data_IF_832501760078
#
_entry.id   IF_832501760078
#
_cell.length_a   1.000
_cell.length_b   1.000
_cell.length_c   1.000
_cell.angle_alpha   90.00
_cell.angle_beta   90.00
_cell.angle_gamma   90.00
#
_symmetry.space_group_name_H-M   'P 1'
#
loop_
_entity.id
_entity.type
_entity.pdbx_description
1 polymer ?
#
# COMPACT_ATOMS: atom_id res chain seq x y z
N UNK A 1 -58.68 -12.04 -29.17
CA UNK A 1 -59.78 -10.81 -29.34
C UNK A 1 -59.94 -10.32 -28.09
N UNK A 2 -59.27 -8.81 -27.55
CA UNK A 2 -60.52 -8.42 -26.76
C UNK A 2 -61.23 -9.23 -25.35
N UNK A 3 -61.22 -8.51 -24.36
CA UNK A 3 -60.76 -7.31 -23.47
C UNK A 3 -60.72 -7.19 -21.68
N UNK A 4 -59.78 -6.56 -21.09
CA UNK A 4 -59.70 -5.57 -20.40
C UNK A 4 -61.53 -5.28 -19.11
N UNK A 5 -60.38 -5.20 -18.24
CA UNK A 5 -60.82 -4.36 -17.03
C UNK A 5 -62.00 -5.56 -16.01
N UNK A 6 -61.83 -5.75 -14.86
CA UNK A 6 -61.37 -4.61 -13.68
C UNK A 6 -60.78 -5.51 -12.67
N UNK A 7 -59.51 -5.33 -12.22
CA UNK A 7 -59.83 -4.13 -10.49
C UNK A 7 -58.42 -3.38 -10.70
N UNK A 8 -58.64 -1.93 -10.53
CA UNK A 8 -57.98 -1.28 -9.93
C UNK A 8 -58.04 -1.42 -8.35
N UNK A 9 -56.20 -1.39 -7.49
CA UNK A 9 -56.45 -1.14 -6.16
C UNK A 9 -54.63 -1.22 -6.11
N UNK A 10 -53.96 -0.40 -6.69
CA UNK A 10 -53.83 0.42 -5.18
C UNK A 10 -53.54 0.27 -4.03
N UNK A 11 -52.04 -0.53 -4.14
CA UNK A 11 -51.22 -0.72 -2.91
C UNK A 11 -49.69 -0.18 -3.49
N UNK A 12 -49.50 1.21 -2.94
CA UNK A 12 -47.95 1.64 -3.45
C UNK A 12 -47.54 0.68 -1.71
N UNK A 13 -46.98 -0.48 -2.54
CA UNK A 13 -46.07 -1.57 -1.60
C UNK A 13 -44.95 -0.27 -1.99
N UNK A 14 -44.59 0.56 -0.84
CA UNK A 14 -43.84 1.54 -0.88
C UNK A 14 -42.36 0.71 -1.49
N UNK A 15 -41.62 1.60 -2.82
CA UNK A 15 -40.22 1.53 -2.95
C UNK A 15 -39.50 1.44 -1.61
N UNK A 16 -39.51 0.53 -1.22
CA UNK A 16 -38.09 0.24 -0.09
C UNK A 16 -38.38 -1.02 0.07
N UNK A 17 -38.16 -1.61 -0.89
CA UNK A 17 -36.81 -2.87 -1.12
C UNK A 17 -35.70 -2.00 -0.63
N UNK A 18 -35.68 -2.69 0.34
CA UNK A 18 -34.04 -1.47 1.24
C UNK A 18 -32.83 -2.77 0.29
N UNK A 19 -32.35 -2.02 -0.60
CA UNK A 19 -31.00 -2.43 -0.58
C UNK A 19 -30.34 -1.99 0.49
N UNK A 20 -29.86 -2.98 1.38
CA UNK A 20 -28.91 -2.54 2.66
C UNK A 20 -28.02 -1.81 1.54
N UNK A 21 -27.40 -0.66 2.62
CA UNK A 21 -26.72 0.43 1.87
C UNK A 21 -25.55 -0.27 0.91
N UNK A 22 -25.65 0.17 -0.26
CA UNK A 22 -23.81 0.57 -0.59
C UNK A 22 -23.76 1.62 0.05
N UNK A 23 -23.55 1.79 1.59
CA UNK A 23 -22.43 1.62 2.68
C UNK A 23 -20.74 2.19 1.55
N UNK A 24 -21.34 2.87 0.27
CA UNK A 24 -20.15 2.82 0.14
C UNK A 24 -18.56 2.77 0.61
N UNK A 25 -17.33 2.42 0.24
CA UNK A 25 -16.72 2.03 1.27
C UNK A 25 -16.61 3.02 2.64
N UNK A 26 -17.00 2.34 3.64
CA UNK A 26 -16.84 2.82 4.88
C UNK A 26 -15.23 2.47 5.12
N UNK A 27 -14.92 3.47 4.83
CA UNK A 27 -12.77 3.62 4.38
C UNK A 27 -12.73 3.38 6.04
N UNK A 28 -12.27 2.29 6.34
CA UNK A 28 -11.99 1.69 7.68
C UNK A 28 -10.55 2.60 7.95
N UNK A 29 -10.93 3.47 9.12
CA UNK A 29 -10.18 4.81 9.74
C UNK A 29 -8.97 3.77 9.73
N UNK A 30 -7.90 3.97 8.43
CA UNK A 30 -6.61 3.48 8.34
C UNK A 30 -5.79 4.61 8.28
N UNK A 31 -4.77 4.93 9.58
CA UNK A 31 -4.27 5.99 9.38
C UNK A 31 -3.09 6.06 8.01
N UNK A 32 -4.16 7.23 6.66
CA UNK A 32 -3.49 8.13 6.23
C UNK A 32 -2.02 8.68 6.20
N UNK A 33 -1.04 8.62 5.32
CA UNK A 33 0.30 9.24 5.54
C UNK A 33 -0.28 10.59 5.38
N UNK A 34 0.62 11.51 6.82
CA UNK A 34 0.07 12.76 6.45
C UNK A 34 1.12 13.50 5.51
N UNK A 35 0.51 13.91 4.21
CA UNK A 35 1.23 14.64 3.28
C UNK A 35 1.85 16.33 3.81
N UNK A 36 1.14 16.87 5.02
CA UNK A 36 0.98 18.16 5.27
C UNK A 36 2.35 18.58 5.49
N UNK A 37 3.11 19.49 4.81
CA UNK A 37 4.17 20.04 4.88
C UNK A 37 5.57 19.03 4.00
N UNK A 38 4.54 18.66 3.14
CA UNK A 38 5.72 17.45 1.72
C UNK A 38 4.61 18.52 0.61
N UNK A 39 5.85 19.30 -0.02
CA UNK A 39 5.85 19.61 -1.28
C UNK A 39 5.21 18.61 -2.93
N UNK A 40 4.12 18.12 -2.75
CA UNK A 40 3.25 17.46 -3.49
C UNK A 40 3.33 18.30 -4.65
N UNK A 41 3.22 17.76 -5.91
CA UNK A 41 2.96 18.17 -7.30
C UNK A 41 1.90 17.38 -8.14
N UNK A 42 1.16 17.96 -9.09
CA UNK A 42 0.21 17.43 -10.24
C UNK A 42 0.44 17.64 -11.51
N UNK A 43 1.03 16.06 -11.72
CA UNK A 43 0.88 15.87 -13.33
C UNK A 43 0.00 15.08 -13.70
N UNK A 44 -0.82 15.49 -15.11
CA UNK A 44 -1.59 14.15 -15.45
C UNK A 44 -2.81 14.07 -14.76
N UNK A 45 -3.20 15.00 -13.72
CA UNK A 45 -4.13 14.58 -12.80
C UNK A 45 -3.84 13.60 -11.81
N UNK A 46 -2.51 13.01 -11.55
CA UNK A 46 -1.91 12.35 -10.57
C UNK A 46 -1.55 13.24 -9.52
N UNK A 47 -1.69 13.35 -8.54
CA UNK A 47 -0.69 13.56 -7.25
C UNK A 47 0.53 12.65 -6.75
N UNK A 48 1.80 13.77 -7.34
CA UNK A 48 3.02 13.20 -6.98
C UNK A 48 3.67 13.61 -5.71
N UNK A 49 4.63 12.88 -5.10
CA UNK A 49 5.65 13.43 -4.09
C UNK A 49 6.94 12.64 -4.38
N UNK A 50 7.85 13.37 -3.08
CA UNK A 50 8.99 13.26 -3.47
C UNK A 50 9.28 11.99 -2.76
N UNK A 51 9.56 10.83 -3.14
CA UNK A 51 10.02 9.57 -2.72
C UNK A 51 10.61 9.56 -1.20
N UNK A 52 12.07 9.91 -1.27
CA UNK A 52 12.99 10.14 -0.61
C UNK A 52 12.50 11.07 0.53
N UNK A 53 12.05 11.69 0.75
CA UNK A 53 11.20 12.52 2.38
C UNK A 53 10.07 11.46 2.52
N UNK A 54 9.44 11.24 1.92
CA UNK A 54 8.26 10.49 2.39
C UNK A 54 8.47 9.11 2.81
N UNK A 55 9.43 8.37 2.21
CA UNK A 55 9.87 7.09 2.50
C UNK A 55 10.71 6.98 3.93
N UNK A 56 11.38 7.95 3.97
CA UNK A 56 12.44 8.20 5.32
C UNK A 56 11.86 8.99 6.27
N UNK A 57 10.90 9.80 6.17
CA UNK A 57 9.78 9.53 7.23
C UNK A 57 9.16 8.60 7.70
N UNK A 58 8.83 7.72 7.37
CA UNK A 58 8.19 6.27 7.22
C UNK A 58 9.25 5.03 7.62
N UNK A 59 10.73 5.79 7.95
CA UNK A 59 11.61 4.72 8.53
C UNK A 59 12.24 4.05 7.28
N UNK A 60 12.39 4.21 6.08
CA UNK A 60 12.61 3.26 5.15
C UNK A 60 14.36 4.35 4.55
N UNK A 61 14.81 3.67 4.51
CA UNK A 61 16.54 3.67 3.63
C UNK A 61 16.68 3.84 2.60
N UNK A 62 16.79 5.22 1.78
CA UNK A 62 16.20 4.92 0.21
C UNK A 62 17.86 5.09 -0.22
N UNK A 63 18.53 4.25 -1.13
CA UNK A 63 19.06 3.95 -1.88
C UNK A 63 18.92 4.22 -4.00
N UNK A 64 20.23 5.09 -4.11
CA UNK A 64 19.72 5.43 -5.50
C UNK A 64 21.02 4.54 -6.05
N UNK A 65 20.48 3.57 -7.72
CA UNK A 65 21.61 3.38 -8.64
C UNK A 65 21.75 4.14 -9.80
N UNK A 66 22.67 4.40 -10.11
CA UNK A 66 22.60 5.30 -10.98
C UNK A 66 22.37 4.57 -13.07
N UNK A 67 23.35 3.42 -12.39
CA UNK A 67 23.82 2.61 -13.33
C UNK A 67 22.50 1.97 -13.80
N UNK A 68 21.78 1.48 -13.07
CA UNK A 68 20.34 0.27 -13.29
C UNK A 68 19.26 1.94 -12.91
N UNK A 69 19.31 2.98 -13.21
CA UNK A 69 18.23 3.74 -13.08
C UNK A 69 17.09 3.81 -11.82
N UNK A 70 17.67 2.72 -11.15
CA UNK A 70 16.73 2.39 -9.96
C UNK A 70 16.77 3.36 -8.46
N UNK A 71 15.95 2.72 -7.69
CA UNK A 71 15.13 2.72 -6.03
C UNK A 71 15.11 1.80 -5.61
N UNK A 72 16.29 1.51 -4.51
CA UNK A 72 15.95 0.50 -3.47
C UNK A 72 14.67 1.32 -2.21
N UNK A 73 14.24 0.35 -1.44
CA UNK A 73 13.96 1.22 -0.43
C UNK A 73 14.13 0.44 0.72
N UNK A 74 14.55 0.26 1.96
CA UNK A 74 14.83 -0.75 3.19
C UNK A 74 14.33 -0.27 3.85
N UNK A 75 13.81 -1.43 4.89
CA UNK A 75 13.04 -0.84 6.46
C UNK A 75 13.53 -2.25 7.28
N UNK A 76 14.33 -1.53 8.64
CA UNK A 76 14.89 -2.49 9.26
C UNK A 76 13.91 -3.35 10.21
N UNK A 77 13.23 -4.48 9.80
CA UNK A 77 11.92 -5.12 10.49
C UNK A 77 12.83 -5.44 11.91
N UNK A 78 12.78 -4.74 13.01
CA UNK A 78 13.20 -5.43 14.70
C UNK A 78 12.03 -6.67 14.85
N UNK A 79 12.27 -7.92 14.96
CA UNK A 79 11.31 -8.55 15.56
C UNK A 79 11.56 -8.42 17.17
N UNK A 80 10.50 -7.89 17.55
CA UNK A 80 10.28 -8.30 18.48
C UNK A 80 9.61 -9.39 19.23
N UNK A 81 10.60 -10.55 19.11
CA UNK A 81 9.65 -11.56 19.55
C UNK A 81 9.16 -11.39 20.92
N UNK A 82 7.77 -11.10 20.34
CA UNK A 82 6.55 -11.70 22.14
C UNK A 82 6.81 -13.16 22.32
N UNK A 83 8.21 -13.65 22.30
CA UNK A 83 8.12 -14.81 23.09
C UNK A 83 8.24 -14.48 24.88
N UNK A 84 6.96 -14.88 25.14
CA UNK A 84 7.21 -15.10 26.79
C UNK A 84 8.23 -16.05 27.44
N UNK A 85 8.80 -15.91 27.88
CA UNK A 85 9.71 -16.15 28.86
C UNK A 85 9.38 -17.85 29.58
N UNK A 86 9.49 -19.22 28.95
CA UNK A 86 9.52 -20.03 29.84
C UNK A 86 10.18 -20.93 29.53
N UNK A 87 10.94 -20.92 30.74
CA UNK A 87 12.24 -21.36 31.20
C UNK A 87 12.53 -22.53 30.48
N UNK A 88 13.20 -23.80 29.75
CA UNK A 88 13.90 -24.58 29.24
C UNK A 88 15.02 -24.72 29.13
N UNK A 89 15.63 -25.26 29.55
CA UNK A 89 17.15 -25.78 29.78
C UNK A 89 18.03 -25.79 28.39
N UNK A 90 18.93 -24.81 28.87
CA UNK A 90 20.24 -24.75 27.59
C UNK A 90 21.16 -26.31 27.53
N UNK A 91 20.63 -26.83 26.33
CA UNK A 91 21.29 -28.29 25.83
C UNK A 91 21.45 -27.88 24.58
N UNK A 92 23.24 -27.51 24.52
CA UNK A 92 24.09 -27.48 23.38
C UNK A 92 23.11 -27.82 21.56
N UNK A 93 23.60 -26.43 20.80
CA UNK A 93 22.85 -26.36 19.99
C UNK A 93 24.23 -25.43 19.36
N UNK A 94 25.23 -25.83 18.79
CA UNK A 94 25.30 -25.00 17.39
C UNK A 94 24.77 -24.02 16.93
N UNK A 95 25.02 -23.36 16.91
CA UNK A 95 23.98 -21.70 15.79
C UNK A 95 24.82 -22.17 14.77
N UNK A 96 23.54 -22.38 13.85
CA UNK A 96 23.81 -22.81 12.25
C UNK A 96 23.68 -20.89 12.39
N UNK A 97 24.52 -20.41 11.76
CA UNK A 97 24.62 -19.31 10.98
C UNK A 97 23.09 -19.38 10.05
N UNK A 98 22.08 -18.85 10.13
CA UNK A 98 21.01 -18.51 9.05
C UNK A 98 20.20 -17.61 9.62
N UNK A 99 20.67 -16.29 10.53
CA UNK A 99 19.93 -15.56 11.03
C UNK A 99 19.17 -14.58 9.97
N UNK A 100 18.14 -15.49 9.55
CA UNK A 100 17.82 -14.30 8.98
C UNK A 100 17.32 -12.81 8.64
N UNK A 101 18.04 -12.73 7.87
CA UNK A 101 17.97 -11.13 7.55
C UNK A 101 16.48 -11.10 6.44
N UNK A 102 15.05 -10.76 7.77
CA UNK A 102 14.02 -10.86 6.36
C UNK A 102 13.96 -9.17 6.23
N UNK A 103 14.94 -8.91 5.30
CA UNK A 103 14.86 -7.29 4.78
C UNK A 103 13.93 -7.03 4.07
N UNK A 104 12.50 -6.40 4.33
CA UNK A 104 11.75 -6.18 2.69
C UNK A 104 12.12 -4.69 2.18
N UNK A 105 12.46 -5.25 1.41
CA UNK A 105 12.92 -4.30 -0.11
C UNK A 105 11.93 -3.85 -0.63
N UNK A 106 11.56 -2.79 -1.50
CA UNK A 106 11.01 -2.58 -2.25
C UNK A 106 11.92 -1.98 -3.65
N UNK A 107 12.11 -2.77 -4.53
CA UNK A 107 12.58 -2.27 -5.48
C UNK A 107 11.84 -1.10 -6.63
N UNK A 108 12.49 0.14 -7.50
CA UNK A 108 11.95 0.49 -8.13
C UNK A 108 12.77 1.20 -9.74
N UNK A 109 12.28 0.84 -10.49
CA UNK A 109 13.06 1.05 -11.73
C UNK A 109 12.17 2.62 -12.15
N UNK A 110 12.52 3.47 -12.58
CA UNK A 110 12.70 5.01 -12.96
C UNK A 110 12.18 4.86 -14.50
N UNK A 111 10.96 5.02 -14.84
CA UNK A 111 10.06 5.32 -15.97
C UNK A 111 9.52 4.00 -16.19
N UNK A 112 9.59 2.82 -15.42
CA UNK A 112 8.93 1.44 -15.52
C UNK A 112 7.90 1.18 -14.29
N UNK A 113 6.20 0.94 -14.79
CA UNK A 113 5.22 0.79 -13.74
C UNK A 113 5.17 -0.49 -13.18
N UNK A 114 6.35 -1.17 -13.48
CA UNK A 114 6.71 -2.40 -12.90
C UNK A 114 7.54 -2.74 -11.43
N UNK A 115 7.21 -2.84 -10.49
CA UNK A 115 8.15 -2.56 -9.46
C UNK A 115 8.21 -3.78 -8.48
N UNK A 116 8.99 -4.60 -7.74
CA UNK A 116 9.49 -5.54 -7.01
C UNK A 116 9.00 -5.27 -5.67
N UNK A 117 8.22 -5.72 -5.08
CA UNK A 117 8.06 -5.11 -3.81
C UNK A 117 7.90 -6.80 -2.66
N UNK A 118 9.30 -7.36 -2.16
CA UNK A 118 9.70 -8.21 -1.52
C UNK A 118 9.76 -9.34 -3.03
N UNK A 119 9.44 -10.43 -2.23
CA UNK A 119 9.10 -11.74 -3.72
C UNK A 119 7.74 -10.88 -4.64
N UNK A 120 7.19 -10.17 -4.82
CA UNK A 120 5.92 -10.12 -5.25
C UNK A 120 5.94 -8.54 -6.41
N UNK A 121 5.67 -8.68 -7.77
CA UNK A 121 5.70 -8.20 -8.98
C UNK A 121 4.51 -7.59 -8.83
N UNK A 122 4.45 -5.96 -8.91
CA UNK A 122 3.51 -5.01 -9.09
C UNK A 122 3.50 -4.01 -9.90
N UNK A 123 2.06 -3.46 -10.32
CA UNK A 123 2.33 -2.56 -11.21
C UNK A 123 1.48 -1.49 -11.05
N UNK A 124 2.11 -0.44 -10.98
CA UNK A 124 1.78 0.77 -10.78
C UNK A 124 0.66 1.94 -12.00
N UNK A 125 0.28 2.73 -11.57
CA UNK A 125 -0.97 3.44 -12.50
C UNK A 125 0.47 4.74 -13.51
N UNK A 126 0.75 4.74 -12.16
CA UNK A 126 1.86 6.05 -12.48
C UNK A 126 3.65 5.79 -12.28
N UNK A 127 4.46 5.54 -13.25
CA UNK A 127 5.88 5.11 -13.00
C UNK A 127 6.57 5.92 -12.39
N UNK A 128 7.18 6.09 -11.15
CA UNK A 128 8.28 6.64 -10.40
C UNK A 128 8.81 7.55 -11.76
N UNK A 129 8.93 9.20 -11.57
CA UNK A 129 10.32 9.77 -11.98
C UNK A 129 10.72 10.80 -11.96
N UNK A 130 11.77 11.08 -12.50
CA UNK A 130 12.44 12.49 -12.26
C UNK A 130 12.26 13.46 -12.42
N UNK A 131 12.09 14.38 -11.60
CA UNK A 131 11.45 16.16 -11.90
C UNK A 131 12.91 16.83 -10.85
N UNK A 132 13.53 17.82 -11.58
CA UNK A 132 14.61 18.56 -10.99
C UNK A 132 15.07 17.97 -9.82
N UNK A 133 15.81 16.37 -10.47
CA UNK A 133 16.82 15.88 -9.91
C UNK A 133 15.96 15.13 -8.57
N UNK A 134 15.08 15.16 -8.57
CA UNK A 134 13.91 14.22 -7.22
C UNK A 134 13.56 13.20 -7.78
N UNK A 135 13.36 12.26 -7.13
CA UNK A 135 12.50 11.21 -7.73
C UNK A 135 10.81 11.34 -6.87
N UNK A 136 10.56 11.35 -7.98
CA UNK A 136 8.99 11.67 -7.46
C UNK A 136 7.93 10.24 -7.81
N UNK A 137 6.87 9.89 -7.02
CA UNK A 137 5.88 8.68 -6.93
C UNK A 137 4.75 9.18 -6.66
N UNK A 138 3.46 8.66 -6.93
CA UNK A 138 2.00 9.34 -6.54
C UNK A 138 1.43 8.82 -5.21
N UNK A 139 0.51 9.30 -4.97
CA UNK A 139 0.23 8.64 -3.21
C UNK A 139 -0.11 7.29 -3.38
N UNK A 140 -0.96 7.25 -4.55
CA UNK A 140 -1.22 5.53 -4.56
C UNK A 140 -0.12 4.78 -3.68
N UNK A 141 1.10 4.79 -4.53
CA UNK A 141 2.07 4.24 -4.56
C UNK A 141 2.67 4.15 -2.82
N UNK A 142 2.57 5.49 -2.15
CA UNK A 142 3.05 5.36 -0.77
C UNK A 142 1.93 4.86 -0.09
N UNK A 143 0.60 4.82 -0.26
CA UNK A 143 -0.24 4.23 0.58
C UNK A 143 -0.22 3.11 0.29
N UNK A 144 -0.29 2.28 -0.95
CA UNK A 144 -0.07 0.82 -1.41
C UNK A 144 0.82 0.47 -0.90
N UNK A 145 2.00 0.53 -1.07
CA UNK A 145 3.70 -0.41 -0.61
C UNK A 145 4.33 0.61 0.55
N UNK A 146 4.42 1.51 1.09
CA UNK A 146 5.17 2.25 1.96
C UNK A 146 4.34 1.84 3.15
N UNK A 147 2.94 2.07 2.94
CA UNK A 147 2.43 2.39 4.69
C UNK A 147 1.71 0.89 4.76
N UNK A 148 2.55 0.49 5.29
CA UNK A 148 2.77 -1.39 5.44
C UNK A 148 1.12 -1.63 5.88
N UNK A 149 0.18 -1.12 6.83
CA UNK A 149 -0.52 -1.40 7.25
C UNK A 149 -1.29 -1.47 6.49
N UNK A 150 -1.44 -1.27 5.24
CA UNK A 150 -2.50 -1.68 3.94
C UNK A 150 -2.28 -2.36 3.08
N UNK A 151 -1.51 -3.20 3.47
CA UNK A 151 -1.23 -4.52 2.53
C UNK A 151 -2.18 -5.74 3.41
N UNK A 152 -3.30 -6.48 2.73
CA UNK A 152 -3.78 -7.30 3.53
C UNK A 152 -2.82 -8.58 3.51
N UNK A 153 -2.82 -9.20 4.54
CA UNK A 153 -1.90 -10.30 4.60
C UNK A 153 -2.85 -10.90 4.60
N UNK A 154 -2.34 -11.57 3.31
CA UNK A 154 -3.71 -13.32 3.18
C UNK A 154 -3.46 -14.26 4.29
#
# INVERSE_FOLDING_TARGET
>A
MRTWKKMIAVTMVACTLALPGLANAEEMMMPKFNYSGIETMTKDGVELVPLRQVAETLGFKVTWNGEKRSVTLMKMKMMMDDKKMEDKKMGDMTMKDDSMSMMDGIAIHIDSKTIMAGNMEAMLMYAPTIINDKTYVSKDFVDMYLNKDMMPMQ
#
